data_IF_627734713522
#
_entry.id   IF_627734713522
#
_cell.length_a   1.000
_cell.length_b   1.000
_cell.length_c   1.000
_cell.angle_alpha   90.00
_cell.angle_beta   90.00
_cell.angle_gamma   90.00
#
_symmetry.space_group_name_H-M   'P 1'
#
loop_
_entity.id
_entity.type
_entity.pdbx_description
1 polymer ?
#
# COMPACT_ATOMS: atom_id res chain seq x y z
N UNK A 1 1.97 15.12 -5.50
CA UNK A 1 2.15 13.54 -5.31
C UNK A 1 1.18 12.49 -4.49
N UNK A 2 1.11 12.96 -2.90
CA UNK A 2 -0.01 12.64 -1.78
C UNK A 2 -1.46 12.27 -2.88
N UNK A 3 -1.92 13.74 -2.55
CA UNK A 3 -3.34 14.46 -3.41
C UNK A 3 -3.52 13.44 -4.26
N UNK A 4 -2.65 13.52 -5.18
CA UNK A 4 -3.14 12.82 -6.53
C UNK A 4 -3.31 11.55 -6.65
N UNK A 5 -2.43 10.90 -6.04
CA UNK A 5 -2.62 9.37 -5.31
C UNK A 5 -3.80 9.06 -4.70
N UNK A 6 -3.95 9.92 -4.06
CA UNK A 6 -5.52 9.76 -2.43
C UNK A 6 -6.53 10.10 -3.53
N UNK A 7 -6.38 10.81 -4.62
CA UNK A 7 -7.40 10.92 -5.42
C UNK A 7 -7.82 10.05 -6.29
N UNK A 8 -6.77 9.48 -6.70
CA UNK A 8 -7.08 8.25 -8.11
C UNK A 8 -7.67 6.83 -7.07
N UNK A 9 -7.05 7.26 -5.61
CA UNK A 9 -7.34 5.56 -4.57
C UNK A 9 -9.15 5.99 -4.72
N UNK A 10 -9.21 6.96 -4.01
CA UNK A 10 -10.73 7.57 -4.11
C UNK A 10 -11.04 7.53 -5.20
N UNK A 11 -11.01 7.41 -6.05
CA UNK A 11 -11.76 7.81 -7.33
C UNK A 11 -12.18 5.71 -7.75
N UNK A 12 -11.19 5.68 -7.72
CA UNK A 12 -11.42 3.72 -8.03
C UNK A 12 -11.87 3.43 -7.05
N UNK A 13 -12.70 3.63 -5.99
CA UNK A 13 -13.37 3.05 -4.56
C UNK A 13 -12.28 2.17 -3.78
N UNK A 14 -10.71 2.26 -3.82
CA UNK A 14 -9.92 1.52 -3.37
C UNK A 14 -9.74 1.94 -2.10
N UNK A 15 -8.84 1.03 -1.81
CA UNK A 15 -7.53 1.41 -0.14
C UNK A 15 -6.59 0.69 -0.75
N UNK A 16 -5.64 1.16 0.27
CA UNK A 16 -4.28 0.35 0.19
C UNK A 16 -3.74 0.07 1.82
N UNK A 17 -3.02 -0.58 1.91
CA UNK A 17 -2.21 -1.12 3.06
C UNK A 17 -0.62 -0.99 2.53
N UNK A 18 -0.04 -0.91 1.70
CA UNK A 18 1.53 -0.35 1.38
C UNK A 18 1.80 0.98 0.61
N UNK A 19 2.69 1.97 1.37
CA UNK A 19 3.10 3.17 1.08
C UNK A 19 4.11 2.62 0.90
N UNK A 20 4.91 3.07 -0.86
CA UNK A 20 6.44 3.05 -0.71
C UNK A 20 6.64 4.71 -1.25
N UNK A 21 7.62 5.03 -1.11
CA UNK A 21 8.74 6.00 -1.82
C UNK A 21 9.72 5.42 -2.44
N UNK A 22 9.71 6.23 -3.76
CA UNK A 22 11.03 5.70 -4.54
C UNK A 22 11.87 7.36 -4.15
N UNK A 23 13.10 7.35 -4.56
CA UNK A 23 13.58 8.44 -4.45
C UNK A 23 14.75 7.77 -5.88
N UNK A 24 15.17 8.95 -6.96
CA UNK A 24 16.19 8.72 -8.29
C UNK A 24 17.02 9.37 -7.65
N UNK A 25 18.60 9.56 -7.80
CA UNK A 25 19.16 10.11 -7.57
C UNK A 25 20.14 11.11 -8.88
N UNK A 26 21.07 12.07 -8.36
CA UNK A 26 22.13 12.35 -9.60
C UNK A 26 22.35 10.97 -10.86
N UNK A 27 22.99 10.33 -10.08
CA UNK A 27 23.57 9.03 -10.59
C UNK A 27 22.65 8.25 -11.54
N UNK A 28 21.26 8.33 -11.39
CA UNK A 28 20.04 7.54 -11.86
C UNK A 28 19.99 6.81 -11.05
N UNK A 29 20.26 6.45 -9.84
CA UNK A 29 20.25 5.50 -9.11
C UNK A 29 19.14 5.27 -8.44
N UNK A 30 17.92 4.29 -8.40
CA UNK A 30 16.97 4.14 -7.09
C UNK A 30 17.44 3.68 -5.94
N UNK A 31 16.71 4.59 -5.08
CA UNK A 31 16.34 3.78 -3.97
C UNK A 31 15.03 3.85 -3.32
N UNK A 32 14.57 2.89 -2.38
CA UNK A 32 12.94 2.80 -1.96
C UNK A 32 13.20 2.47 -0.41
N UNK A 33 11.75 2.67 0.27
CA UNK A 33 11.60 2.15 1.39
C UNK A 33 10.25 2.05 1.59
N UNK A 34 9.27 0.93 1.44
CA UNK A 34 7.96 1.03 2.01
C UNK A 34 7.45 0.35 3.41
N UNK A 35 6.94 0.71 3.61
CA UNK A 35 5.64 0.11 4.75
C UNK A 35 4.24 -0.73 4.61
N UNK A 36 4.23 -1.87 4.62
CA UNK A 36 2.38 -2.21 5.00
C UNK A 36 1.82 -2.15 6.71
N UNK A 37 0.82 -1.39 6.33
CA UNK A 37 0.16 -1.42 7.58
C UNK A 37 -0.63 -2.48 7.89
N UNK A 38 -1.06 -2.69 8.95
CA UNK A 38 -2.14 -3.42 9.44
C UNK A 38 -3.34 -3.06 9.02
N UNK A 39 -3.94 -1.92 8.95
CA UNK A 39 -5.23 -1.62 8.07
C UNK A 39 -5.49 -1.04 6.94
N UNK A 40 -6.29 -1.01 5.79
CA UNK A 40 -5.97 -0.50 4.71
C UNK A 40 -6.26 0.65 4.86
N UNK A 41 -5.47 1.68 3.95
CA UNK A 41 -5.91 3.20 4.39
C UNK A 41 -6.55 3.75 3.12
N UNK A 42 -6.84 4.70 2.65
CA UNK A 42 -7.08 5.94 2.00
C UNK A 42 -7.01 7.17 2.25
N UNK A 43 -6.75 7.94 3.39
CA UNK A 43 -6.97 9.25 3.65
C UNK A 43 -5.49 9.78 3.44
N UNK A 44 -5.46 11.09 2.53
CA UNK A 44 -4.06 11.46 1.87
C UNK A 44 -3.68 11.91 3.13
N UNK A 45 -4.26 12.16 4.41
CA UNK A 45 -3.19 12.63 5.79
C UNK A 45 -2.12 11.09 5.94
N UNK A 46 -3.07 9.75 6.58
CA UNK A 46 -2.47 8.82 6.61
C UNK A 46 -1.11 8.43 5.97
N UNK A 47 -1.41 8.63 4.29
CA UNK A 47 -0.60 8.44 3.05
C UNK A 47 0.22 9.51 3.48
N UNK A 48 0.00 10.58 3.35
CA UNK A 48 1.14 11.36 3.80
C UNK A 48 1.81 11.41 5.03
N UNK A 49 1.63 10.90 6.09
CA UNK A 49 2.50 11.09 7.37
C UNK A 49 3.50 9.69 7.18
N UNK A 50 2.89 8.93 6.54
CA UNK A 50 3.68 7.41 6.28
C UNK A 50 4.77 7.77 5.52
N UNK A 51 4.43 8.19 4.09
CA UNK A 51 5.35 8.58 3.10
C UNK A 51 6.36 9.82 3.49
N UNK A 52 5.90 10.82 4.22
CA UNK A 52 6.74 11.36 5.16
C UNK A 52 8.20 10.85 5.90
N UNK A 53 7.90 9.77 6.72
CA UNK A 53 8.79 8.84 7.26
C UNK A 53 9.39 8.05 6.73
N UNK A 54 9.11 7.67 5.93
CA UNK A 54 9.63 6.89 4.48
C UNK A 54 10.86 6.97 3.74
N UNK A 55 10.41 8.97 3.36
CA UNK A 55 11.43 9.70 2.75
C UNK A 55 12.49 9.84 3.59
N UNK A 56 12.25 10.00 5.03
CA UNK A 56 13.12 10.77 5.87
C UNK A 56 14.37 9.79 5.79
N UNK A 57 13.61 8.17 6.11
CA UNK A 57 14.68 7.06 6.34
C UNK A 57 15.38 6.98 5.15
N UNK A 58 14.78 7.24 3.67
CA UNK A 58 15.58 7.11 2.42
C UNK A 58 16.53 8.29 2.71
N UNK A 59 16.29 9.58 2.37
CA UNK A 59 17.81 10.54 2.46
C UNK A 59 18.39 10.30 4.12
N UNK A 60 18.33 9.40 4.93
CA UNK A 60 19.19 9.25 5.78
C UNK A 60 20.29 8.41 5.44
N UNK A 61 19.77 7.34 4.58
CA UNK A 61 20.88 6.44 4.28
C UNK A 61 21.82 6.90 2.84
N UNK A 62 21.55 8.32 2.18
CA UNK A 62 22.84 8.54 1.58
C UNK A 62 21.83 10.45 0.80
N UNK A 63 21.98 11.50 1.70
CA UNK A 63 22.17 12.45 1.04
C UNK A 63 22.61 12.98 -0.04
N UNK A 64 22.13 14.07 -1.15
CA UNK A 64 22.04 14.43 -1.96
C UNK A 64 20.93 14.49 -2.92
N UNK A 65 21.16 15.77 -3.96
CA UNK A 65 20.51 15.93 -5.04
C UNK A 65 19.55 14.74 -5.18
N UNK A 66 17.78 15.01 -5.32
CA UNK A 66 16.91 13.98 -5.73
C UNK A 66 16.75 14.29 -7.52
N UNK A 67 16.86 13.47 -8.38
CA UNK A 67 16.19 13.64 -9.46
C UNK A 67 14.56 13.15 -9.81
N UNK A 68 14.62 12.61 -8.90
CA UNK A 68 12.96 11.60 -8.94
C UNK A 68 12.64 11.63 -7.49
N UNK A 69 10.96 11.79 -7.12
CA UNK A 69 10.20 11.12 -5.89
C UNK A 69 9.21 10.66 -6.40
N UNK A 70 8.61 9.72 -6.49
CA UNK A 70 7.53 8.45 -6.54
C UNK A 70 6.90 8.20 -5.26
N UNK A 71 6.16 8.63 -5.04
CA UNK A 71 5.36 7.58 -4.16
C UNK A 71 3.85 6.66 -5.01
N UNK A 72 4.43 5.39 -4.30
CA UNK A 72 3.78 4.00 -5.31
C UNK A 72 2.58 3.48 -3.72
N UNK A 73 1.23 3.31 -4.01
CA UNK A 73 0.24 2.20 -3.39
C UNK A 73 0.27 0.92 -3.84
N UNK A 74 -0.06 -0.28 -2.97
CA UNK A 74 0.20 -1.25 -3.40
C UNK A 74 -0.61 -1.77 -1.97
N UNK A 75 -0.76 -2.97 -2.81
CA UNK A 75 -1.46 -4.44 -1.65
C UNK A 75 -3.03 -3.56 -1.56
N UNK A 76 -3.49 -3.34 -2.61
CA UNK A 76 -5.16 -2.73 -2.85
C UNK A 76 -6.28 -3.54 -2.82
N UNK A 77 -7.24 -2.90 -2.26
CA UNK A 77 -7.99 -3.45 -1.72
C UNK A 77 -9.50 -3.00 -2.24
N UNK A 78 -10.90 -3.00 -2.33
CA UNK A 78 -11.91 -2.76 -2.98
C UNK A 78 -13.06 -3.72 -3.26
N UNK A 79 -13.89 -3.28 -3.95
CA UNK A 79 -14.84 -4.10 -4.62
C UNK A 79 -14.60 -5.01 -5.14
N UNK A 80 -14.90 -6.65 -4.36
CA UNK A 80 -14.66 -7.83 -5.09
C UNK A 80 -12.79 -7.99 -4.83
N UNK A 81 -12.12 -7.59 -3.77
CA UNK A 81 -11.07 -7.92 -3.23
C UNK A 81 -11.55 -9.27 -2.00
N UNK A 82 -10.70 -10.34 -2.91
CA UNK A 82 -11.37 -11.95 -1.64
C UNK A 82 -10.02 -11.44 -1.05
N UNK A 83 -10.33 -11.99 0.64
CA UNK A 83 -9.87 -12.10 1.54
C UNK A 83 -9.20 -13.76 1.27
N UNK A 84 -7.90 -14.12 1.61
CA UNK A 84 -7.43 -15.62 1.91
C UNK A 84 -7.64 -15.43 2.66
N UNK A 85 -8.45 -16.94 2.44
CA UNK A 85 -8.63 -17.46 4.54
C UNK A 85 -7.38 -18.36 4.65
N UNK A 86 -7.50 -18.32 5.83
CA UNK A 86 -6.58 -19.86 6.53
C UNK A 86 -7.13 -21.00 6.07
N UNK A 87 -6.51 -21.96 5.98
CA UNK A 87 -6.74 -23.28 6.16
C UNK A 87 -7.53 -23.82 7.74
N UNK A 88 -7.05 -23.12 8.57
CA UNK A 88 -7.90 -23.58 9.52
C UNK A 88 -9.47 -23.17 10.19
N UNK A 89 -9.79 -21.96 8.43
CA UNK A 89 -10.99 -21.14 9.02
C UNK A 89 -12.30 -21.99 7.68
N UNK A 90 -11.69 -23.08 7.19
CA UNK A 90 -12.33 -24.11 6.18
C UNK A 90 -13.63 -24.67 7.32
N UNK A 91 -14.52 -24.13 7.72
CA UNK A 91 -16.15 -25.01 7.89
C UNK A 91 -16.41 -25.30 6.92
N UNK A 92 -16.15 -26.29 6.53
CA UNK A 92 -17.42 -26.32 4.92
C UNK A 92 -18.48 -26.83 5.50
N UNK A 93 -19.48 -25.94 4.57
CA UNK A 93 -20.65 -25.97 5.00
C UNK A 93 -21.66 -27.07 5.20
N UNK A 94 -21.91 -27.32 6.75
CA UNK A 94 -22.80 -28.52 6.53
C UNK A 94 -23.76 -28.91 5.61
N UNK A 95 -22.82 -30.31 4.71
CA UNK A 95 -24.01 -30.70 3.99
C UNK A 95 -25.22 -30.95 5.06
N UNK A 96 -26.59 -30.34 5.58
CA UNK A 96 -27.52 -31.10 6.10
C UNK A 96 -27.44 -32.71 4.87
N UNK A 97 -27.91 -33.82 5.50
CA UNK A 97 -27.75 -34.86 4.68
C UNK A 97 -29.61 -35.07 4.78
N UNK A 98 -30.05 -34.34 3.78
CA UNK A 98 -31.72 -34.60 3.34
C UNK A 98 -31.13 -34.88 2.46
N UNK A 99 -31.02 -36.46 1.59
CA UNK A 99 -32.33 -37.28 1.18
C UNK A 99 -31.56 -38.89 0.63
N UNK A 100 -32.34 -39.24 1.47
CA UNK A 100 -32.98 -40.50 0.75
C UNK A 100 -32.23 -41.67 1.59
#
# INVERSE_FOLDING_TARGET
LVADVGRTLRKLGLRTRTVSVKLRDSEFQDRQKNRTLPQAIQTDRVIGQVARELLHQVRKLRPGPIRLLGITLSSLEGPGSVEQLTFREIIPPLESDEER
#
